data_IF_353725858562
#
_entry.id   IF_353725858562
#
_cell.length_a   1.000
_cell.length_b   1.000
_cell.length_c   1.000
_cell.angle_alpha   90.00
_cell.angle_beta   90.00
_cell.angle_gamma   90.00
#
_symmetry.space_group_name_H-M   'P 1'
#
loop_
_entity.id
_entity.type
_entity.pdbx_description
1 polymer ?
#
# COMPACT_ATOMS: atom_id res chain seq x y z
N UNK A 1 5.35 -27.67 -41.28
CA UNK A 1 6.42 -28.42 -40.19
C UNK A 1 6.07 -27.64 -38.49
N UNK A 2 5.47 -28.95 -37.89
CA UNK A 2 4.25 -28.43 -37.06
C UNK A 2 5.37 -28.02 -36.06
N UNK A 3 5.45 -27.02 -35.11
CA UNK A 3 6.14 -26.95 -33.88
C UNK A 3 5.93 -28.31 -33.11
N UNK A 4 6.76 -28.40 -32.09
CA UNK A 4 6.98 -29.32 -31.06
C UNK A 4 6.91 -28.26 -29.71
N UNK A 5 5.16 -27.95 -29.63
CA UNK A 5 5.12 -26.85 -28.39
C UNK A 5 5.54 -27.43 -27.31
N UNK A 6 5.56 -28.78 -26.93
CA UNK A 6 5.48 -29.35 -25.61
C UNK A 6 7.05 -29.61 -25.50
N UNK A 7 7.64 -29.59 -26.48
CA UNK A 7 9.62 -29.51 -25.95
C UNK A 7 10.16 -28.17 -25.48
N UNK A 8 8.99 -27.03 -26.18
CA UNK A 8 9.24 -25.46 -26.08
C UNK A 8 8.72 -25.52 -24.55
N UNK A 9 7.53 -25.99 -23.89
CA UNK A 9 7.49 -25.93 -22.63
C UNK A 9 8.25 -26.54 -21.56
N UNK A 10 8.75 -28.02 -22.14
CA UNK A 10 10.07 -28.81 -21.09
C UNK A 10 11.14 -27.73 -20.76
N UNK A 11 11.58 -26.82 -21.86
CA UNK A 11 12.83 -26.40 -21.44
C UNK A 11 12.68 -24.94 -20.57
N UNK A 12 11.40 -24.53 -20.72
CA UNK A 12 10.96 -23.69 -19.19
C UNK A 12 11.03 -24.42 -17.90
N UNK A 13 10.21 -25.52 -18.02
CA UNK A 13 9.76 -26.15 -16.82
C UNK A 13 11.14 -26.79 -16.29
N UNK A 14 12.14 -27.57 -17.26
CA UNK A 14 13.26 -28.10 -16.65
C UNK A 14 14.62 -27.17 -17.16
N UNK A 15 14.60 -26.04 -17.58
CA UNK A 15 15.73 -25.52 -17.73
C UNK A 15 15.95 -23.23 -17.85
N UNK A 16 14.49 -23.55 -16.87
CA UNK A 16 14.43 -21.98 -16.81
C UNK A 16 14.28 -21.01 -17.73
N UNK A 17 13.96 -21.73 -19.20
CA UNK A 17 14.11 -20.65 -20.13
C UNK A 17 13.17 -19.94 -20.38
N UNK A 18 13.65 -18.76 -20.30
CA UNK A 18 13.42 -17.28 -20.67
C UNK A 18 12.64 -17.04 -21.92
N UNK A 19 13.43 -17.26 -23.04
CA UNK A 19 13.52 -16.97 -24.14
C UNK A 19 12.07 -18.01 -24.51
N UNK A 20 12.24 -19.42 -24.14
CA UNK A 20 11.02 -19.94 -24.55
C UNK A 20 10.06 -19.78 -24.01
N UNK A 21 9.71 -19.15 -22.83
CA UNK A 21 8.52 -18.42 -22.12
C UNK A 21 7.88 -16.97 -23.00
N UNK A 22 9.14 -16.09 -23.23
CA UNK A 22 8.71 -15.03 -23.90
C UNK A 22 8.18 -15.30 -25.51
N UNK A 23 8.79 -16.35 -25.92
CA UNK A 23 8.29 -16.90 -27.53
C UNK A 23 6.95 -17.50 -27.80
N UNK A 24 6.60 -18.25 -26.76
CA UNK A 24 5.21 -18.76 -26.05
C UNK A 24 3.96 -17.64 -26.06
N UNK A 25 4.81 -16.60 -25.07
CA UNK A 25 3.62 -15.23 -24.92
C UNK A 25 3.45 -14.77 -26.00
N UNK A 26 4.37 -14.59 -27.22
CA UNK A 26 4.48 -13.90 -28.32
C UNK A 26 3.16 -14.20 -29.09
N UNK A 27 3.47 -16.29 -29.32
CA UNK A 27 2.44 -16.82 -29.90
C UNK A 27 1.37 -16.69 -29.50
N UNK A 28 0.84 -16.99 -28.00
CA UNK A 28 -0.51 -16.92 -27.70
C UNK A 28 -0.69 -15.48 -28.06
N UNK A 29 -0.32 -13.82 -28.05
CA UNK A 29 -1.20 -12.92 -29.13
C UNK A 29 -1.07 -13.35 -30.27
N UNK A 30 -0.02 -13.37 -30.82
CA UNK A 30 -0.09 -13.37 -32.52
C UNK A 30 -0.44 -14.10 -33.33
N UNK A 31 -0.43 -15.62 -32.87
CA UNK A 31 -0.64 -16.97 -33.65
C UNK A 31 -1.92 -17.15 -33.78
N UNK A 32 -2.23 -18.00 -34.58
CA UNK A 32 -3.40 -18.57 -35.27
C UNK A 32 -3.81 -19.11 -34.11
N UNK A 33 -5.81 -19.29 -34.47
CA UNK A 33 -6.25 -20.07 -33.37
C UNK A 33 -5.82 -21.81 -33.13
N UNK A 34 -5.81 -22.21 -34.22
CA UNK A 34 -5.05 -23.32 -33.83
C UNK A 34 -3.92 -23.38 -33.21
N UNK A 35 -2.68 -22.49 -33.18
CA UNK A 35 -1.98 -22.82 -33.20
C UNK A 35 -2.05 -22.30 -31.10
N UNK A 36 -2.43 -21.21 -31.02
CA UNK A 36 -2.49 -20.96 -29.70
C UNK A 36 -3.18 -22.08 -28.82
N UNK A 37 -4.43 -22.56 -29.47
CA UNK A 37 -4.97 -23.87 -28.85
C UNK A 37 -4.13 -24.78 -28.20
N UNK A 38 -3.37 -25.53 -29.41
CA UNK A 38 -2.21 -26.56 -29.44
C UNK A 38 -1.16 -25.71 -27.93
N UNK A 39 -0.93 -24.75 -28.00
CA UNK A 39 -0.15 -24.23 -27.21
C UNK A 39 -0.04 -24.03 -25.89
N UNK A 40 -1.51 -23.60 -25.47
CA UNK A 40 -2.50 -23.36 -24.46
C UNK A 40 -2.61 -24.96 -23.84
N UNK A 41 -2.71 -25.98 -24.58
CA UNK A 41 -2.87 -27.61 -24.37
C UNK A 41 -2.14 -27.93 -23.67
N UNK A 42 -0.35 -27.79 -24.49
CA UNK A 42 0.81 -27.96 -24.50
C UNK A 42 0.97 -27.69 -22.60
N UNK A 43 0.72 -26.20 -22.44
CA UNK A 43 0.96 -25.48 -21.40
C UNK A 43 -0.09 -26.26 -19.98
N UNK A 44 -1.52 -26.97 -20.41
CA UNK A 44 -2.12 -27.31 -19.20
C UNK A 44 -1.35 -28.44 -18.84
N UNK A 45 -0.74 -29.30 -19.50
CA UNK A 45 -0.46 -30.59 -19.14
C UNK A 45 0.69 -30.77 -18.93
N UNK A 46 1.15 -29.31 -18.08
CA UNK A 46 2.61 -28.75 -17.12
C UNK A 46 2.09 -27.55 -16.50
N UNK A 47 0.88 -27.45 -15.70
CA UNK A 47 0.05 -26.02 -15.51
C UNK A 47 0.90 -26.07 -13.82
N UNK A 48 0.67 -26.72 -12.93
CA UNK A 48 1.51 -26.39 -11.89
C UNK A 48 2.79 -25.95 -12.10
N UNK A 49 4.34 -27.11 -12.33
CA UNK A 49 5.14 -26.88 -12.76
C UNK A 49 5.45 -25.36 -12.92
N UNK A 50 4.28 -24.81 -14.12
CA UNK A 50 4.21 -23.34 -14.68
C UNK A 50 4.64 -22.23 -13.76
N UNK A 51 3.17 -22.54 -13.16
CA UNK A 51 2.39 -21.71 -12.40
C UNK A 51 3.88 -21.12 -11.01
N UNK A 52 5.16 -22.05 -10.35
CA UNK A 52 5.69 -22.17 -9.62
C UNK A 52 6.93 -21.81 -10.12
N UNK A 53 7.13 -21.45 -11.63
CA UNK A 53 8.16 -21.10 -12.17
C UNK A 53 8.49 -19.78 -12.31
N UNK A 54 9.49 -19.12 -12.25
CA UNK A 54 10.33 -17.71 -12.43
C UNK A 54 9.56 -17.32 -13.80
N UNK A 55 10.08 -17.86 -15.13
CA UNK A 55 9.10 -17.16 -16.54
C UNK A 55 7.94 -18.34 -16.91
N UNK A 56 7.88 -19.35 -16.41
CA UNK A 56 6.36 -19.84 -16.56
C UNK A 56 5.36 -19.36 -16.08
N UNK A 57 5.49 -18.59 -14.97
CA UNK A 57 3.97 -18.02 -14.09
C UNK A 57 3.19 -16.93 -15.32
N UNK A 58 4.07 -16.29 -16.19
CA UNK A 58 3.77 -15.14 -17.46
C UNK A 58 2.87 -16.10 -18.51
N UNK A 59 3.42 -17.53 -18.12
CA UNK A 59 2.86 -18.36 -19.90
C UNK A 59 1.02 -18.59 -19.08
N UNK A 60 0.81 -19.09 -17.95
CA UNK A 60 -0.21 -19.50 -17.19
C UNK A 60 -1.12 -18.35 -16.98
N UNK A 61 -0.62 -17.52 -16.62
CA UNK A 61 -1.07 -15.69 -16.83
C UNK A 61 -2.43 -15.32 -18.28
N UNK A 62 -1.52 -15.38 -19.31
CA UNK A 62 -1.42 -15.16 -21.08
C UNK A 62 -2.28 -16.71 -21.18
N UNK A 63 -2.72 -17.91 -20.72
CA UNK A 63 -3.62 -18.88 -20.93
C UNK A 63 -4.91 -18.15 -20.42
N UNK A 64 -5.09 -17.58 -19.49
CA UNK A 64 -6.65 -16.80 -19.20
C UNK A 64 -7.05 -15.71 -19.75
N UNK A 65 -6.17 -14.72 -20.65
CA UNK A 65 -6.54 -14.29 -21.65
C UNK A 65 -6.63 -14.73 -23.02
N UNK A 66 -5.98 -15.47 -23.22
CA UNK A 66 -6.20 -16.32 -24.66
C UNK A 66 -7.16 -17.82 -24.91
N UNK A 67 -6.94 -18.50 -24.07
CA UNK A 67 -7.91 -20.14 -23.74
C UNK A 67 -9.14 -19.40 -24.05
N UNK A 68 -9.63 -20.91 -24.50
CA UNK A 68 -11.01 -21.01 -24.92
C UNK A 68 -11.57 -20.97 -23.39
N UNK A 69 -12.44 -20.87 -23.14
CA UNK A 69 -13.74 -20.88 -21.97
C UNK A 69 -12.91 -22.83 -21.19
N UNK A 70 -13.54 -23.81 -21.85
CA UNK A 70 -12.71 -25.05 -21.51
C UNK A 70 -11.00 -25.27 -20.64
N UNK A 71 -10.14 -24.77 -21.65
CA UNK A 71 -9.27 -24.21 -21.01
C UNK A 71 -8.84 -23.54 -19.62
N UNK A 72 -9.57 -22.45 -20.22
CA UNK A 72 -9.75 -21.52 -18.17
C UNK A 72 -10.26 -22.55 -17.40
N UNK A 73 -10.86 -23.21 -17.56
CA UNK A 73 -11.19 -24.75 -16.59
C UNK A 73 -10.56 -25.44 -16.39
N UNK A 74 -10.00 -26.18 -17.30
CA UNK A 74 -8.60 -27.03 -17.31
C UNK A 74 -7.70 -25.99 -16.51
N UNK A 75 -6.86 -25.41 -16.43
CA UNK A 75 -6.22 -24.25 -15.38
C UNK A 75 -6.84 -23.73 -14.71
N UNK A 76 -7.80 -24.04 -13.76
CA UNK A 76 -8.43 -23.36 -12.35
C UNK A 76 -8.35 -25.13 -12.43
N UNK A 77 -8.47 -26.45 -12.49
CA UNK A 77 -8.72 -27.66 -12.35
C UNK A 77 -7.20 -28.09 -11.80
N UNK A 78 -6.33 -27.37 -12.42
CA UNK A 78 -4.44 -28.02 -11.88
C UNK A 78 -4.72 -26.80 -10.46
N UNK A 79 -5.33 -25.86 -10.59
CA UNK A 79 -5.27 -24.84 -8.97
C UNK A 79 -6.05 -25.47 -8.17
N UNK A 80 -6.78 -26.00 -8.65
CA UNK A 80 -8.17 -26.95 -7.00
C UNK A 80 -6.84 -28.02 -6.58
N UNK A 81 -7.13 -27.87 -5.06
CA UNK A 81 -6.69 -28.34 -4.34
C UNK A 81 -4.81 -27.96 -3.79
N UNK A 82 -4.54 -27.12 -4.86
CA UNK A 82 -3.09 -26.38 -4.67
C UNK A 82 -3.42 -24.51 -4.12
N UNK A 83 -4.39 -24.29 -4.45
CA UNK A 83 -4.65 -23.00 -4.27
C UNK A 83 -3.70 -22.10 -2.92
N UNK A 84 -3.73 -22.90 -1.35
CA UNK A 84 -2.80 -22.12 -0.65
C UNK A 84 -1.48 -22.04 -1.02
N UNK A 85 -0.82 -23.22 -1.68
CA UNK A 85 0.32 -23.40 -1.58
C UNK A 85 0.94 -22.42 -3.01
N UNK A 86 -0.01 -22.18 -3.78
CA UNK A 86 0.11 -21.18 -5.11
C UNK A 86 0.26 -20.13 -4.26
N UNK A 87 -0.47 -19.40 -3.16
CA UNK A 87 -0.49 -18.06 -2.65
C UNK A 87 0.69 -17.88 -1.94
N UNK A 88 1.19 -18.87 -1.05
CA UNK A 88 2.52 -18.54 -0.75
C UNK A 88 3.90 -18.84 -1.75
N UNK A 89 3.48 -19.37 -2.74
CA UNK A 89 4.95 -19.24 -3.44
C UNK A 89 4.68 -17.57 -4.45
N UNK A 90 6.21 -17.44 -4.82
CA UNK A 90 6.75 -16.34 -5.02
C UNK A 90 6.07 -15.80 -6.62
N UNK A 91 5.87 -16.59 -7.33
CA UNK A 91 5.40 -16.92 -8.61
C UNK A 91 3.70 -17.02 -9.13
N UNK A 92 3.29 -18.23 -7.99
CA UNK A 92 2.52 -18.93 -7.87
C UNK A 92 0.92 -17.94 -7.24
N UNK A 93 1.39 -16.89 -6.47
CA UNK A 93 0.61 -16.06 -6.53
C UNK A 93 0.07 -14.99 -7.46
N UNK A 94 0.99 -14.50 -7.98
CA UNK A 94 0.17 -13.77 -9.46
C UNK A 94 -0.58 -15.08 -10.36
N UNK A 95 -0.56 -15.63 -10.44
CA UNK A 95 -1.20 -16.93 -11.21
C UNK A 95 -2.75 -16.88 -10.25
N UNK A 96 -2.48 -16.97 -9.12
CA UNK A 96 -4.20 -17.09 -8.68
C UNK A 96 -4.95 -15.92 -8.52
N UNK A 97 -3.93 -14.74 -8.40
CA UNK A 97 -4.38 -13.44 -8.25
C UNK A 97 -5.40 -13.69 -9.99
N UNK A 98 -4.71 -13.66 -11.15
CA UNK A 98 -5.12 -13.78 -11.68
C UNK A 98 -6.52 -14.47 -12.53
N UNK A 99 -6.18 -15.41 -11.66
CA UNK A 99 -7.32 -16.53 -12.14
C UNK A 99 -8.61 -16.05 -11.60
N UNK A 100 -8.48 -15.76 -9.87
CA UNK A 100 -9.80 -14.59 -9.51
C UNK A 100 -10.47 -13.56 -10.67
N UNK A 101 -9.68 -13.06 -11.19
CA UNK A 101 -10.08 -12.47 -12.48
C UNK A 101 -10.86 -13.27 -13.65
N UNK A 102 -10.64 -14.16 -13.89
CA UNK A 102 -10.88 -14.97 -15.26
C UNK A 102 -11.62 -16.11 -14.97
N UNK A 103 -11.58 -16.91 -13.89
CA UNK A 103 -12.66 -18.23 -14.02
C UNK A 103 -13.32 -17.94 -13.43
N UNK A 104 -14.45 -18.77 -13.83
CA UNK A 104 -16.26 -18.76 -13.39
C UNK A 104 -15.95 -19.50 -11.90
N UNK A 105 -17.31 -18.53 -11.71
CA UNK A 105 -18.06 -18.26 -10.13
C UNK A 105 -17.59 -19.41 -9.11
N UNK A 106 -18.01 -20.67 -9.65
CA UNK A 106 -17.91 -21.72 -9.13
C UNK A 106 -16.15 -21.77 -8.32
N UNK A 107 -15.24 -21.71 -9.61
CA UNK A 107 -14.18 -22.13 -9.32
C UNK A 107 -13.20 -20.38 -8.49
N UNK A 108 -13.61 -19.95 -8.57
CA UNK A 108 -13.17 -18.90 -7.65
C UNK A 108 -14.07 -19.12 -6.09
N UNK A 109 -14.62 -19.68 -5.94
CA UNK A 109 -15.63 -20.35 -4.57
C UNK A 109 -14.74 -20.98 -4.43
N UNK A 110 -14.26 -22.32 -5.03
CA UNK A 110 -13.33 -23.36 -4.61
C UNK A 110 -12.14 -22.65 -4.11
N UNK A 111 -11.38 -21.89 -4.57
CA UNK A 111 -10.01 -21.01 -4.38
C UNK A 111 -10.27 -20.16 -3.05
N UNK A 112 -11.58 -19.99 -2.91
CA UNK A 112 -11.79 -19.34 -1.40
C UNK A 112 -12.00 -20.04 -0.44
N UNK A 113 -12.67 -21.29 -0.38
CA UNK A 113 -12.49 -22.04 0.19
C UNK A 113 -11.22 -22.55 1.06
N UNK A 114 -10.39 -23.19 -0.27
CA UNK A 114 -9.09 -23.55 -0.03
C UNK A 114 -8.35 -22.75 1.07
N UNK A 115 -8.28 -21.31 0.42
CA UNK A 115 -7.85 -20.16 1.53
C UNK A 115 -8.12 -19.56 2.88
N UNK A 116 -9.14 -20.28 2.63
CA UNK A 116 -10.10 -20.13 4.38
C UNK A 116 -9.72 -21.03 5.57
N UNK A 117 -8.39 -21.99 5.18
CA UNK A 117 -8.55 -22.86 5.80
C UNK A 117 -6.90 -22.64 6.69
N UNK A 118 -6.45 -21.95 5.98
CA UNK A 118 -5.42 -21.37 7.07
C UNK A 118 -4.79 -19.47 7.10
N UNK A 119 -6.21 -19.12 7.66
CA UNK A 119 -6.63 -17.65 7.66
C UNK A 119 -5.24 -16.93 8.16
N UNK A 120 -4.58 -17.20 9.75
CA UNK A 120 -3.83 -17.01 10.22
C UNK A 120 -2.29 -16.33 9.61
N UNK A 121 -1.93 -17.71 9.08
CA UNK A 121 -1.06 -17.80 8.15
C UNK A 121 -0.65 -17.23 7.04
N UNK A 122 -1.63 -17.19 6.33
CA UNK A 122 -1.48 -16.92 4.95
C UNK A 122 -1.87 -15.36 4.50
N UNK A 123 -2.70 -14.15 6.07
CA UNK A 123 -2.92 -13.30 6.09
C UNK A 123 -1.73 -12.12 6.35
N UNK A 124 -0.73 -12.69 7.55
CA UNK A 124 0.65 -12.60 7.32
C UNK A 124 1.52 -12.75 5.92
N UNK A 125 1.40 -13.58 5.22
CA UNK A 125 2.41 -14.59 4.22
C UNK A 125 2.99 -13.25 3.39
N UNK A 126 4.15 -13.14 3.12
CA UNK A 126 4.52 -12.08 2.41
C UNK A 126 4.28 -12.31 1.05
N UNK A 127 3.32 -13.16 0.26
CA UNK A 127 3.33 -13.35 -1.06
C UNK A 127 1.63 -13.51 -1.04
N UNK A 128 1.09 -14.33 0.20
CA UNK A 128 -0.25 -14.29 -0.19
C UNK A 128 -0.81 -13.62 0.38
N UNK A 129 -0.53 -12.07 1.48
CA UNK A 129 -1.11 -11.12 1.30
C UNK A 129 -1.62 -10.36 0.37
N UNK A 130 -0.95 -10.41 -0.84
CA UNK A 130 -1.47 -9.58 -1.89
C UNK A 130 -2.52 -10.55 -2.78
N UNK A 131 -2.80 -11.94 -2.05
CA UNK A 131 -4.10 -13.14 -2.69
C UNK A 131 -5.19 -12.24 -1.69
N UNK A 132 -4.73 -11.71 -0.67
CA UNK A 132 -6.20 -11.50 0.27
C UNK A 132 -6.16 -10.25 -0.18
N UNK A 133 -5.66 -9.08 -0.42
CA UNK A 133 -5.86 -8.00 -1.13
C UNK A 133 -6.52 -8.16 -2.30
N UNK A 134 -6.63 -8.71 -3.26
CA UNK A 134 -7.67 -9.40 -4.13
C UNK A 134 -8.55 -10.01 -3.80
N UNK A 135 -8.49 -10.60 -2.72
CA UNK A 135 -9.95 -11.38 -2.37
C UNK A 135 -10.57 -10.60 -2.08
N UNK A 136 -10.31 -9.44 -0.97
CA UNK A 136 -11.42 -8.40 -0.30
C UNK A 136 -11.80 -6.95 -1.65
N UNK A 137 -11.23 -7.42 -2.52
CA UNK A 137 -11.62 -6.50 -3.83
C UNK A 137 -12.59 -7.18 -4.88
N UNK A 138 -12.67 -8.18 -4.70
CA UNK A 138 -13.49 -9.49 -5.56
C UNK A 138 -15.16 -8.62 -5.75
N UNK A 139 -15.39 -8.78 -6.65
CA UNK A 139 -17.00 -8.78 -6.71
C UNK A 139 -17.78 -9.88 -7.67
N UNK A 140 -18.92 -10.23 -7.03
CA UNK A 140 -19.62 -11.16 -7.14
C UNK A 140 -20.51 -11.31 -7.63
N UNK A 141 -21.14 -11.83 -8.92
CA UNK A 141 -22.39 -12.04 -9.22
C UNK A 141 -23.62 -12.29 -8.81
N UNK A 142 -23.11 -13.08 -7.91
CA UNK A 142 -24.01 -13.81 -6.96
C UNK A 142 -23.74 -13.37 -5.66
N UNK A 143 -24.27 -13.95 -4.66
CA UNK A 143 -24.13 -13.98 -3.15
C UNK A 143 -22.92 -14.26 -2.51
N UNK A 144 -22.07 -13.33 -2.29
CA UNK A 144 -20.49 -13.45 -1.92
C UNK A 144 -20.57 -14.62 -1.19
N UNK A 145 -19.28 -14.88 -0.92
CA UNK A 145 -18.97 -16.20 0.37
C UNK A 145 -18.39 -14.80 1.51
N UNK A 146 -18.92 -15.43 2.52
CA UNK A 146 -19.01 -14.37 3.82
C UNK A 146 -17.42 -14.50 4.28
N UNK A 147 -16.57 -13.96 3.57
CA UNK A 147 -15.17 -14.14 3.41
C UNK A 147 -14.51 -13.34 5.04
N UNK A 148 -15.09 -11.71 5.02
CA UNK A 148 -14.57 -11.45 5.66
C UNK A 148 -14.67 -11.93 7.43
N UNK A 149 -16.24 -12.32 7.60
CA UNK A 149 -16.79 -13.15 8.46
C UNK A 149 -15.60 -14.30 9.14
N UNK A 150 -14.96 -15.03 8.35
CA UNK A 150 -14.48 -16.00 8.22
C UNK A 150 -13.60 -15.33 8.92
N UNK A 151 -12.73 -14.35 8.53
CA UNK A 151 -11.27 -14.22 8.66
C UNK A 151 -11.44 -13.53 10.28
N UNK A 152 -12.51 -12.54 10.81
CA UNK A 152 -13.13 -11.82 11.77
C UNK A 152 -12.79 -13.07 12.77
N UNK A 153 -13.51 -14.13 12.29
CA UNK A 153 -13.38 -15.08 13.11
C UNK A 153 -12.38 -15.99 13.35
N UNK A 154 -11.55 -15.91 12.46
CA UNK A 154 -10.26 -16.79 12.79
C UNK A 154 -8.92 -15.66 13.35
N UNK A 155 -9.33 -14.29 12.89
CA UNK A 155 -8.36 -13.05 13.65
C UNK A 155 -8.85 -12.61 15.10
N UNK A 156 -10.16 -13.13 15.26
CA UNK A 156 -10.67 -12.40 16.50
C UNK A 156 -9.81 -12.20 17.88
N UNK A 157 -9.30 -11.03 17.95
CA UNK A 157 -8.56 -10.80 19.76
C UNK A 157 -6.82 -10.66 18.68
N UNK A 158 -6.71 -11.03 17.83
CA UNK A 158 -5.22 -10.33 16.75
C UNK A 158 -5.45 -9.59 15.71
N UNK A 159 -6.54 -8.70 15.76
CA UNK A 159 -5.78 -7.64 14.63
C UNK A 159 -5.15 -6.63 14.60
N UNK A 160 -4.77 -6.57 16.02
CA UNK A 160 -3.70 -5.54 16.06
C UNK A 160 -2.49 -6.17 16.17
N UNK A 161 -2.30 -7.64 16.75
CA UNK A 161 -0.69 -8.01 16.23
C UNK A 161 -0.54 -8.04 14.10
N UNK A 162 -1.52 -8.09 13.73
CA UNK A 162 -1.56 -8.40 12.43
C UNK A 162 -1.46 -6.99 11.48
N UNK A 163 -1.68 -5.87 12.25
CA UNK A 163 -1.80 -4.74 12.22
C UNK A 163 -0.03 -4.41 12.04
N UNK A 164 0.22 -4.61 13.41
CA UNK A 164 1.78 -4.26 13.68
C UNK A 164 2.97 -4.89 12.64
N UNK A 165 2.33 -6.38 11.89
CA UNK A 165 2.74 -6.72 10.55
C UNK A 165 3.44 -5.76 9.46
N UNK A 166 4.47 -6.12 8.88
CA UNK A 166 4.82 -5.56 7.06
C UNK A 166 3.39 -6.22 6.90
N UNK A 167 3.42 -7.22 5.80
CA UNK A 167 2.11 -7.64 5.25
C UNK A 167 0.79 -7.03 6.16
N UNK A 168 0.81 -7.30 7.38
CA UNK A 168 -0.62 -7.45 7.95
C UNK A 168 -1.54 -6.35 7.85
N UNK A 169 -0.07 -5.26 7.64
CA UNK A 169 -1.00 -3.77 8.07
C UNK A 169 -1.05 -3.28 6.99
N UNK A 170 -1.12 -4.46 5.60
CA UNK A 170 -1.69 -3.98 4.14
C UNK A 170 -2.76 -4.70 3.89
N UNK A 171 -2.95 -5.57 4.42
CA UNK A 171 -3.97 -5.99 4.91
C UNK A 171 -5.08 -5.64 5.48
N UNK A 172 -4.70 -4.86 6.80
CA UNK A 172 -5.93 -4.33 7.76
C UNK A 172 -6.11 -3.11 6.76
N UNK A 173 -5.40 -2.37 6.20
CA UNK A 173 -5.91 -1.16 5.34
C UNK A 173 -6.84 -1.55 4.21
N UNK A 174 -6.67 -2.60 3.28
CA UNK A 174 -7.70 -3.12 2.86
C UNK A 174 -9.15 -3.92 3.26
N UNK A 175 -8.63 -3.46 3.95
CA UNK A 175 -10.00 -4.28 4.37
C UNK A 175 -10.94 -2.66 5.43
N UNK A 176 -10.31 -1.82 6.06
CA UNK A 176 -10.79 -0.50 5.86
C UNK A 176 -11.29 0.12 4.78
N UNK A 177 -11.23 -0.04 3.53
CA UNK A 177 -10.86 0.34 2.28
C UNK A 177 -12.14 -0.15 1.41
N UNK A 178 -12.29 -1.49 1.31
CA UNK A 178 -12.70 -2.44 0.80
C UNK A 178 -14.01 -3.33 1.31
N UNK A 179 -13.97 -3.37 2.24
CA UNK A 179 -15.00 -3.91 3.07
C UNK A 179 -16.18 -3.60 3.89
N UNK A 180 -17.18 -3.85 3.55
CA UNK A 180 -18.59 -3.51 4.16
C UNK A 180 -18.80 -3.06 5.45
N UNK A 181 -19.08 -1.47 6.14
CA UNK A 181 -19.15 -1.19 7.36
C UNK A 181 -19.29 -2.33 8.52
N UNK A 182 -20.49 -2.87 8.29
CA UNK A 182 -20.66 -3.93 9.44
C UNK A 182 -19.55 -4.97 9.69
N UNK A 183 -18.48 -5.56 8.68
CA UNK A 183 -17.80 -6.66 8.15
C UNK A 183 -16.54 -5.82 8.68
N UNK A 184 -15.50 -4.95 8.13
CA UNK A 184 -14.62 -4.30 8.66
C UNK A 184 -14.67 -3.83 10.34
N UNK A 185 -16.00 -3.95 11.08
CA UNK A 185 -16.06 -3.27 12.59
C UNK A 185 -15.31 -4.21 13.57
N UNK A 186 -15.27 -5.74 13.41
CA UNK A 186 -14.36 -5.88 14.72
C UNK A 186 -12.93 -5.83 14.40
N UNK A 187 -12.27 -5.64 13.42
CA UNK A 187 -11.16 -5.16 12.94
C UNK A 187 -10.44 -3.83 13.10
N UNK A 188 -11.46 -3.34 12.74
CA UNK A 188 -11.54 -1.73 12.90
C UNK A 188 -11.36 -1.58 14.94
N UNK A 189 -12.43 -1.99 15.73
CA UNK A 189 -12.33 -2.02 17.25
C UNK A 189 -11.59 -2.42 17.62
N UNK A 190 -10.62 -3.77 17.14
CA UNK A 190 -9.63 -4.42 17.85
C UNK A 190 -8.52 -3.22 17.66
N UNK A 191 -7.73 -2.61 16.41
CA UNK A 191 -6.88 -1.88 16.21
C UNK A 191 -7.34 -0.37 17.11
N UNK A 192 -8.61 0.14 17.08
CA UNK A 192 -8.85 1.48 17.87
C UNK A 192 -8.80 0.65 19.62
N UNK A 193 -9.21 -0.29 19.74
CA UNK A 193 -8.41 -0.91 21.41
C UNK A 193 -7.05 -0.88 22.04
N UNK A 194 -6.25 -1.21 20.92
CA UNK A 194 -4.82 -1.72 20.89
C UNK A 194 -3.97 0.13 19.93
N UNK A 195 -4.79 1.14 20.29
CA UNK A 195 -4.70 1.99 19.14
C UNK A 195 -2.95 2.56 20.10
N UNK A 196 -2.32 2.52 21.06
CA UNK A 196 -1.28 2.99 21.47
C UNK A 196 -0.45 2.38 21.42
N UNK A 197 -0.59 0.99 21.19
CA UNK A 197 0.49 -0.22 20.76
C UNK A 197 0.64 -0.04 19.33
N UNK A 198 -0.38 0.33 18.29
CA UNK A 198 -0.33 0.21 16.89
C UNK A 198 0.50 1.42 16.57
N UNK A 199 -0.09 2.26 17.00
CA UNK A 199 0.85 3.85 16.63
C UNK A 199 1.84 3.78 16.94
N UNK A 200 2.74 3.07 17.53
CA UNK A 200 4.26 2.91 17.77
C UNK A 200 4.92 2.35 17.00
N UNK A 201 4.22 1.30 16.70
CA UNK A 201 4.11 0.13 15.15
C UNK A 201 5.06 0.59 14.03
N UNK A 202 6.03 0.18 13.70
CA UNK A 202 6.75 0.55 12.30
C UNK A 202 5.66 0.51 11.32
N UNK A 203 4.94 -0.63 11.16
CA UNK A 203 3.87 -1.05 10.37
C UNK A 203 2.36 -0.26 10.74
N UNK A 204 2.08 -0.69 11.67
CA UNK A 204 0.76 -0.15 12.61
C UNK A 204 0.59 1.36 12.18
N UNK A 205 1.25 2.24 12.70
CA UNK A 205 1.41 3.81 12.65
C UNK A 205 0.65 4.26 11.01
N UNK A 206 0.38 3.09 10.29
CA UNK A 206 -0.46 3.48 8.63
C UNK A 206 -1.75 3.63 8.91
N UNK A 207 -2.06 2.44 9.66
CA UNK A 207 -3.32 1.86 9.91
C UNK A 207 -3.87 3.22 10.70
N UNK A 208 -3.24 3.53 11.46
CA UNK A 208 -4.03 4.38 12.82
C UNK A 208 -3.93 6.15 11.73
N UNK A 209 -3.17 6.29 10.72
CA UNK A 209 -2.73 7.55 10.04
C UNK A 209 -4.01 6.97 8.96
N UNK A 210 -4.69 5.87 8.46
CA UNK A 210 -5.47 5.91 7.92
C UNK A 210 -7.10 6.04 8.28
N UNK A 211 -7.44 5.47 9.63
CA UNK A 211 -8.10 5.92 10.36
C UNK A 211 -8.37 7.24 10.93
N UNK A 212 -7.51 7.95 10.99
CA UNK A 212 -7.48 9.28 11.28
C UNK A 212 -7.88 10.04 9.88
N UNK A 213 -7.11 9.51 8.23
CA UNK A 213 -7.57 10.52 7.07
C UNK A 213 -9.06 10.00 6.59
N UNK A 214 -9.58 8.65 6.94
CA UNK A 214 -10.82 8.04 6.02
C UNK A 214 -11.83 7.39 6.86
N UNK A 215 -11.05 7.02 8.03
CA UNK A 215 -12.46 6.57 9.20
C UNK A 215 -13.60 7.39 8.97
N UNK A 216 -14.17 6.64 9.39
CA UNK A 216 -15.98 6.87 9.70
C UNK A 216 -15.80 7.89 10.80
N UNK A 217 -16.68 9.28 11.14
CA UNK A 217 -16.59 10.49 12.08
C UNK A 217 -16.34 9.46 13.21
N UNK A 218 -17.24 9.04 13.94
CA UNK A 218 -17.14 8.45 15.30
C UNK A 218 -15.75 7.63 15.18
N UNK A 219 -15.37 6.64 14.34
CA UNK A 219 -13.82 5.97 14.40
C UNK A 219 -12.50 7.50 14.72
N UNK A 220 -12.45 8.35 13.63
CA UNK A 220 -11.24 9.57 13.57
C UNK A 220 -11.42 9.91 15.28
N UNK A 221 -12.76 10.78 15.57
CA UNK A 221 -13.23 10.98 16.37
C UNK A 221 -12.22 10.23 17.41
N UNK A 222 -12.81 8.90 17.71
CA UNK A 222 -11.72 8.18 18.95
C UNK A 222 -10.05 8.01 19.14
N UNK A 223 -10.08 7.58 17.36
CA UNK A 223 -8.17 7.45 17.05
C UNK A 223 -8.01 9.12 17.64
N UNK A 224 -8.13 10.49 17.35
CA UNK A 224 -7.79 11.52 17.51
C UNK A 224 -8.07 12.09 18.92
N UNK A 225 -9.27 11.84 19.78
CA UNK A 225 -9.14 11.92 20.92
C UNK A 225 -7.96 11.29 21.81
N UNK A 226 -7.64 10.06 21.40
CA UNK A 226 -6.80 9.12 22.02
C UNK A 226 -5.30 9.69 21.88
N UNK A 227 -4.97 10.34 20.78
CA UNK A 227 -3.81 10.95 20.31
C UNK A 227 -3.44 11.86 20.86
N UNK A 228 -4.49 13.12 21.09
CA UNK A 228 -4.55 14.60 21.66
C UNK A 228 -4.04 14.12 23.07
N UNK A 229 -5.06 13.35 23.80
CA UNK A 229 -4.32 12.37 25.21
C UNK A 229 -2.58 12.44 25.90
N UNK A 230 -2.37 11.44 24.42
CA UNK A 230 -0.94 11.32 24.37
C UNK A 230 0.44 12.12 23.58
N UNK A 231 -0.25 13.40 23.00
CA UNK A 231 -0.26 14.89 22.18
C UNK A 231 1.42 14.40 22.70
N UNK A 232 2.04 14.68 23.52
CA UNK A 232 3.51 14.75 24.47
C UNK A 232 4.65 13.62 23.96
N UNK A 233 4.17 12.38 24.22
CA UNK A 233 4.36 11.30 23.77
C UNK A 233 4.72 11.20 22.33
N UNK A 234 3.59 11.00 21.91
CA UNK A 234 3.53 10.42 20.50
C UNK A 234 4.21 11.46 19.80
N UNK A 235 4.23 12.90 19.68
CA UNK A 235 5.44 13.53 19.15
C UNK A 235 6.51 13.54 19.15
N UNK A 236 7.42 13.01 20.31
CA UNK A 236 8.75 12.53 20.30
C UNK A 236 8.98 10.91 19.97
N UNK A 237 8.16 10.35 19.53
CA UNK A 237 8.43 9.06 19.21
C UNK A 237 8.58 8.68 17.33
N UNK A 238 9.55 7.79 17.20
CA UNK A 238 9.63 7.74 15.99
C UNK A 238 8.56 7.36 15.08
N UNK A 239 7.34 6.81 15.19
CA UNK A 239 6.60 6.12 14.37
C UNK A 239 5.45 6.81 15.04
N UNK A 240 4.48 6.84 16.18
CA UNK A 240 3.46 7.66 16.46
C UNK A 240 3.36 9.19 16.10
N UNK A 241 4.64 10.35 16.08
CA UNK A 241 5.01 11.40 15.46
C UNK A 241 3.96 11.31 14.21
N UNK A 242 4.55 10.64 13.06
CA UNK A 242 4.24 10.75 12.13
C UNK A 242 2.49 10.26 11.74
N UNK A 243 1.91 9.48 12.72
CA UNK A 243 0.22 9.63 13.13
C UNK A 243 -0.20 10.98 13.45
N UNK A 244 0.50 12.02 14.23
CA UNK A 244 0.33 13.26 14.91
C UNK A 244 0.47 14.72 13.61
N UNK A 245 1.74 14.30 12.56
CA UNK A 245 1.68 15.16 11.48
C UNK A 245 0.44 14.70 10.31
N UNK A 246 0.17 13.43 10.51
CA UNK A 246 -1.21 13.28 9.55
C UNK A 246 -2.25 13.74 10.43
N UNK A 247 -2.80 13.84 11.61
CA UNK A 247 -3.71 14.22 12.39
C UNK A 247 -3.67 16.21 12.11
N UNK A 248 -2.31 16.59 12.66
CA UNK A 248 -1.86 18.30 11.63
C UNK A 248 -2.09 18.36 10.33
N UNK A 249 -2.13 17.04 9.16
CA UNK A 249 -2.75 17.95 7.96
C UNK A 249 -3.88 17.47 7.50
N UNK A 250 -4.71 16.82 8.15
CA UNK A 250 -6.10 16.55 7.79
C UNK A 250 -7.07 17.46 8.70
N UNK A 251 -6.80 17.28 10.12
CA UNK A 251 -7.83 17.80 11.28
C UNK A 251 -7.80 19.66 10.98
N UNK A 252 -7.39 20.41 10.54
CA UNK A 252 -6.87 21.44 10.37
C UNK A 252 -7.32 22.29 11.43
N UNK A 253 -7.57 23.54 11.77
CA UNK A 253 -7.85 24.46 12.72
C UNK A 253 -7.98 23.60 13.82
N UNK A 254 -8.78 22.85 13.69
CA UNK A 254 -9.59 22.08 15.10
C UNK A 254 -9.18 21.37 16.28
N UNK A 255 -8.34 20.50 15.21
CA UNK A 255 -6.89 19.33 15.58
C UNK A 255 -5.70 19.89 15.87
N UNK A 256 -5.28 21.47 15.54
CA UNK A 256 -4.36 21.95 15.78
C UNK A 256 -4.58 22.41 17.25
N UNK A 257 -5.81 23.41 17.42
CA UNK A 257 -6.47 24.15 18.87
C UNK A 257 -5.63 23.63 19.98
N UNK A 258 -6.56 22.06 19.55
CA UNK A 258 -6.70 20.96 21.36
C UNK A 258 -5.40 20.44 21.01
N UNK A 259 -4.85 20.45 19.96
CA UNK A 259 -3.21 20.27 19.93
C UNK A 259 -2.07 20.87 20.73
N UNK A 260 -2.18 22.37 20.53
CA UNK A 260 -1.55 23.29 21.45
C UNK A 260 -2.28 23.85 22.64
N UNK A 261 -3.57 23.17 23.02
CA UNK A 261 -3.78 23.07 24.60
C UNK A 261 -2.91 22.24 24.85
N UNK A 262 -2.94 20.98 24.90
CA UNK A 262 -2.18 20.02 25.18
C UNK A 262 -0.90 19.87 25.64
N UNK A 263 0.12 20.42 24.85
CA UNK A 263 1.16 20.84 24.57
C UNK A 263 1.71 22.06 24.99
N UNK A 264 1.28 23.62 25.10
CA UNK A 264 1.43 24.04 25.55
C UNK A 264 0.63 23.96 27.25
N UNK A 265 0.02 23.69 27.36
CA UNK A 265 -0.67 23.46 29.23
C UNK A 265 0.72 23.32 29.88
N UNK A 266 0.94 24.17 31.16
CA UNK A 266 1.83 24.51 32.08
C UNK A 266 1.41 23.29 33.64
N UNK A 267 2.49 22.23 33.31
CA UNK A 267 2.12 21.46 34.36
C UNK A 267 2.97 21.61 35.68
N UNK A 268 2.17 21.51 36.70
CA UNK A 268 2.84 21.73 38.27
C UNK A 268 4.54 21.01 38.38
N UNK A 269 4.21 19.73 38.07
CA UNK A 269 5.13 18.90 38.01
C UNK A 269 6.14 19.00 37.26
N UNK A 270 6.20 20.05 36.32
CA UNK A 270 7.16 19.47 34.82
C UNK A 270 7.31 20.93 34.84
N UNK A 271 9.07 21.70 35.40
CA UNK A 271 9.55 22.81 34.94
C UNK A 271 9.30 23.63 33.31
N UNK A 272 9.52 22.16 32.50
CA UNK A 272 9.38 22.99 31.07
C UNK A 272 8.35 22.31 30.23
N UNK A 273 8.03 23.02 29.25
CA UNK A 273 6.63 22.60 28.94
C UNK A 273 6.94 21.69 27.78
N UNK A 274 5.71 21.02 27.33
CA UNK A 274 5.92 19.92 26.78
C UNK A 274 6.52 20.42 25.39
N UNK A 275 5.41 22.00 24.93
CA UNK A 275 6.21 21.84 23.20
C UNK A 275 7.82 22.41 23.23
N UNK A 276 8.17 22.78 24.29
CA UNK A 276 9.85 23.33 24.25
C UNK A 276 10.51 22.02 24.20
N UNK A 277 9.77 20.79 25.19
CA UNK A 277 10.28 19.23 24.60
C UNK A 277 10.20 19.10 22.86
N UNK A 278 9.08 19.20 22.86
CA UNK A 278 8.74 18.78 21.39
C UNK A 278 9.74 19.46 20.11
N UNK A 279 9.84 20.73 20.70
CA UNK A 279 10.78 21.48 19.31
C UNK A 279 11.71 21.42 19.74
N UNK A 280 12.58 20.33 20.68
CA UNK A 280 13.82 19.77 20.87
C UNK A 280 14.16 18.51 20.31
N UNK A 281 13.53 17.90 20.31
CA UNK A 281 13.07 16.63 20.12
C UNK A 281 13.74 16.09 18.59
N UNK A 282 14.06 15.10 18.33
CA UNK A 282 14.60 14.37 16.52
C UNK A 282 13.71 14.23 16.21
N UNK A 283 12.31 13.68 16.48
CA UNK A 283 10.78 13.55 15.53
C UNK A 283 9.88 15.10 15.53
N UNK A 284 9.73 15.32 17.12
CA UNK A 284 9.04 16.22 17.48
C UNK A 284 9.18 17.39 16.97
N UNK A 285 10.36 18.25 16.84
CA UNK A 285 10.62 19.53 15.84
C UNK A 285 10.51 19.55 14.91
N UNK A 286 9.92 18.53 13.84
CA UNK A 286 9.63 18.45 11.93
C UNK A 286 7.76 18.94 12.81
N UNK A 287 6.81 18.80 13.52
CA UNK A 287 5.72 18.52 13.84
C UNK A 287 5.68 19.80 14.17
N UNK A 288 6.46 20.91 15.22
CA UNK A 288 6.82 22.64 15.49
C UNK A 288 7.01 23.31 14.04
N UNK A 289 8.17 22.96 13.38
CA UNK A 289 8.45 23.51 11.89
C UNK A 289 7.32 23.25 11.38
N UNK A 290 6.39 22.62 11.26
CA UNK A 290 5.43 22.41 10.35
C UNK A 290 4.18 23.53 10.93
N UNK A 291 4.08 23.28 12.07
CA UNK A 291 2.91 24.64 12.96
C UNK A 291 3.39 25.77 12.22
N UNK A 292 4.68 25.94 12.54
CA UNK A 292 5.23 27.08 12.48
C UNK A 292 4.89 28.00 10.90
N UNK A 293 5.15 26.80 9.72
CA UNK A 293 5.10 27.06 8.49
C UNK A 293 3.63 27.43 7.83
N UNK A 294 2.94 25.97 8.42
CA UNK A 294 1.73 25.73 7.66
C UNK A 294 -0.03 26.28 8.13
N UNK A 295 0.49 27.37 9.42
CA UNK A 295 -0.91 27.27 10.09
C UNK A 295 -0.57 28.80 9.91
N UNK A 296 -1.57 29.65 10.24
CA UNK A 296 -2.17 30.89 10.30
C UNK A 296 -1.53 31.79 11.18
N UNK A 297 -1.54 32.95 11.74
CA UNK A 297 -1.02 33.86 11.62
C UNK A 297 -1.22 33.64 13.33
N UNK A 298 -2.42 33.68 13.94
CA UNK A 298 -2.61 33.43 15.33
C UNK A 298 -2.26 32.31 15.96
N UNK A 299 -2.35 30.98 15.29
CA UNK A 299 -1.55 29.60 15.85
C UNK A 299 0.19 29.95 15.70
N UNK A 300 0.48 30.31 14.88
CA UNK A 300 2.16 30.61 14.66
C UNK A 300 2.51 31.34 15.61
N UNK A 301 1.80 32.90 16.18
CA UNK A 301 2.25 33.70 17.38
C UNK A 301 2.15 32.97 18.59
N UNK A 302 0.98 31.94 18.91
CA UNK A 302 1.03 31.07 20.39
C UNK A 302 2.46 30.72 20.17
N UNK A 303 2.56 29.65 19.57
CA UNK A 303 4.25 28.75 19.14
C UNK A 303 5.35 29.65 19.78
N UNK A 304 5.20 30.50 18.55
CA UNK A 304 6.42 31.47 18.31
C UNK A 304 6.39 31.89 19.66
N UNK A 305 6.06 32.63 20.74
CA UNK A 305 6.08 33.38 22.10
C UNK A 305 6.19 32.13 22.74
N UNK A 306 5.86 31.38 23.04
CA UNK A 306 6.32 30.32 23.72
C UNK A 306 7.75 30.30 23.36
N UNK A 307 8.36 29.76 22.26
CA UNK A 307 9.46 28.93 22.07
C UNK A 307 10.54 30.42 21.96
N UNK A 308 10.40 31.60 21.78
CA UNK A 308 10.84 32.81 21.93
C UNK A 308 11.56 33.02 23.45
N UNK A 309 10.87 32.11 24.41
CA UNK A 309 11.11 32.25 25.69
C UNK A 309 12.41 31.60 26.29
N UNK A 310 12.55 30.41 25.64
CA UNK A 310 13.13 29.59 25.59
C UNK A 310 14.26 29.68 24.74
N UNK A 311 14.99 30.44 23.88
CA UNK A 311 15.46 30.62 22.77
C UNK A 311 16.93 30.11 23.50
N UNK A 312 17.28 30.74 24.48
CA UNK A 312 18.97 30.31 24.67
C UNK A 312 19.21 28.49 24.78
N UNK A 313 18.57 27.78 24.89
CA UNK A 313 18.43 26.60 24.90
C UNK A 313 18.06 25.76 23.57
N UNK A 314 17.17 26.30 22.87
CA UNK A 314 16.39 25.91 21.66
C UNK A 314 18.07 26.13 20.70
N UNK A 315 18.47 27.38 20.50
CA UNK A 315 19.36 27.73 19.47
C UNK A 315 20.69 26.81 19.90
N UNK A 316 20.87 26.47 20.87
CA UNK A 316 22.14 25.45 20.53
C UNK A 316 21.73 23.99 20.86
N UNK A 317 20.28 23.56 20.61
CA UNK A 317 19.87 22.54 20.54
C UNK A 317 20.25 21.68 18.94
N UNK A 318 20.61 20.41 18.61
CA UNK A 318 20.93 19.80 17.57
C UNK A 318 19.70 20.06 16.64
N UNK A 319 18.43 19.38 17.36
CA UNK A 319 17.54 19.32 16.93
C UNK A 319 16.26 20.53 16.75
N UNK A 320 16.72 21.41 17.85
CA UNK A 320 15.57 22.46 18.00
C UNK A 320 16.06 23.42 17.24
N UNK A 321 17.74 24.12 17.00
CA UNK A 321 18.02 25.16 16.38
C UNK A 321 17.37 25.62 15.18
N UNK A 322 16.80 24.86 14.11
CA UNK A 322 15.80 25.02 13.21
C UNK A 322 14.62 25.67 13.56
N UNK A 323 13.82 24.88 14.76
CA UNK A 323 12.47 25.69 15.47
C UNK A 323 12.77 26.91 15.61
N UNK A 324 14.08 26.97 16.47
CA UNK A 324 14.18 27.95 17.12
C UNK A 324 14.49 29.85 15.81
N UNK A 325 14.93 29.26 14.71
CA UNK A 325 15.31 30.19 13.47
C UNK A 325 13.97 30.82 12.77
N UNK A 326 12.61 29.89 12.95
CA UNK A 326 11.57 30.13 12.20
C UNK A 326 10.93 31.18 13.02
N UNK A 327 11.27 31.40 14.10
CA UNK A 327 10.35 32.09 15.50
C UNK A 327 11.75 33.72 15.16
N UNK A 328 12.65 33.53 15.07
CA UNK A 328 13.66 34.68 15.23
C UNK A 328 13.25 35.16 13.19
N UNK A 329 12.83 35.30 12.51
CA UNK A 329 13.01 36.05 11.01
C UNK A 329 11.39 36.20 11.14
N UNK A 330 12.00 37.72 10.50
CA UNK A 330 10.62 38.56 10.36
C UNK A 330 10.18 38.60 8.60
N UNK A 331 10.87 37.20 8.22
CA UNK A 331 10.86 36.87 6.36
C UNK A 331 9.75 35.91 6.29
N UNK A 332 9.55 35.37 7.36
CA UNK A 332 8.17 34.39 6.64
C UNK A 332 6.29 35.14 7.38
N UNK A 333 6.95 36.17 7.44
CA UNK A 333 5.45 36.45 7.53
C UNK A 333 4.83 37.60 5.91
N UNK A 334 5.70 37.59 4.95
CA UNK A 334 5.52 38.35 3.63
C UNK A 334 5.88 37.18 2.29
N UNK A 335 6.54 36.28 2.34
CA UNK A 335 6.36 35.29 1.26
C UNK A 335 4.87 34.82 0.67
N UNK A 336 4.48 34.83 -0.41
CA UNK A 336 3.68 33.51 -1.19
C UNK A 336 4.85 32.65 -1.14
N UNK A 337 3.80 31.20 -1.31
CA UNK A 337 5.05 30.53 -1.82
C UNK A 337 5.70 30.14 -2.84
N UNK A 338 6.79 28.98 -2.86
CA UNK A 338 8.27 29.26 -3.78
C UNK A 338 7.51 29.30 -5.58
N UNK A 339 7.62 29.94 -6.36
CA UNK A 339 7.25 29.49 -7.50
C UNK A 339 7.79 28.56 -8.47
N UNK A 340 6.95 27.84 -9.39
CA UNK A 340 6.92 26.60 -9.71
C UNK A 340 7.89 26.75 -10.60
N UNK A 341 8.55 25.59 -10.56
CA UNK A 341 9.91 25.08 -11.39
C UNK A 341 10.82 25.83 -11.01
N UNK A 342 12.16 24.88 -10.53
CA UNK A 342 13.31 24.57 -10.58
C UNK A 342 14.40 24.06 -9.62
N UNK A 343 15.55 23.37 -10.08
CA UNK A 343 15.28 21.78 -9.98
C UNK A 343 16.33 21.88 -8.83
N UNK A 344 16.48 20.56 -8.27
CA UNK A 344 16.78 19.77 -7.25
C UNK A 344 18.11 19.45 -7.76
N UNK A 345 19.68 19.61 -7.22
CA UNK A 345 20.52 18.90 -7.80
C UNK A 345 20.82 17.92 -6.95
N UNK A 346 21.09 16.67 -7.57
CA UNK A 346 22.10 15.53 -6.84
C UNK A 346 23.22 15.56 -6.51
N UNK A 347 24.17 15.34 -5.45
CA UNK A 347 24.42 13.66 -5.16
C UNK A 347 24.68 13.86 -3.31
N UNK A 348 24.75 12.87 -2.51
CA UNK A 348 25.18 11.63 -2.70
C UNK A 348 24.59 10.68 -1.33
N UNK A 349 24.22 9.99 -1.26
CA UNK A 349 24.27 8.43 -0.91
C UNK A 349 23.60 7.05 -1.23
N UNK A 350 24.24 6.10 -1.82
CA UNK A 350 23.71 5.02 -2.02
C UNK A 350 23.00 4.10 -1.29
N UNK A 351 21.98 3.69 -1.49
CA UNK A 351 21.78 2.14 -1.17
C UNK A 351 20.44 1.91 -2.38
N UNK A 352 20.73 1.01 -3.09
CA UNK A 352 19.84 0.86 -4.41
C UNK A 352 18.86 -0.16 -4.17
N UNK A 353 17.85 0.47 -5.04
CA UNK A 353 16.98 -0.64 -5.23
C UNK A 353 16.83 0.00 -7.18
N UNK A 354 16.79 -0.98 -7.99
CA UNK A 354 16.20 -1.56 -9.12
C UNK A 354 14.88 -1.67 -9.19
N UNK A 355 13.71 -0.69 -9.57
CA UNK A 355 13.01 -1.75 -10.43
C UNK A 355 11.89 -0.22 -10.91
N UNK A 356 11.57 -0.07 -12.10
CA UNK A 356 10.75 0.96 -12.80
C UNK A 356 10.26 0.44 -14.16
N UNK A 357 8.91 0.72 -14.62
CA UNK A 357 7.85 1.47 -14.23
C UNK A 357 6.23 0.96 -14.93
N UNK A 358 5.70 1.47 -13.97
CA UNK A 358 3.96 1.50 -14.66
C UNK A 358 4.21 1.65 -16.33
N UNK A 359 3.37 0.81 -17.08
CA UNK A 359 2.28 1.81 -17.98
C UNK A 359 0.86 1.56 -17.49
N UNK A 360 -0.17 2.19 -17.04
CA UNK A 360 -1.32 2.53 -17.40
C UNK A 360 -1.82 3.39 -17.87
N UNK A 361 -2.45 3.35 -18.90
CA UNK A 361 -3.51 4.13 -19.88
C UNK A 361 -5.11 3.14 -20.04
N UNK A 362 -6.20 4.05 -19.74
CA UNK A 362 -7.26 4.35 -20.00
C UNK A 362 -7.95 4.99 -21.07
N UNK A 363 -8.66 4.10 -21.70
CA UNK A 363 -9.68 4.58 -23.21
C UNK A 363 -9.68 6.13 -23.44
N UNK A 364 -10.29 5.58 -24.77
CA UNK A 364 -11.32 6.34 -26.02
C UNK A 364 -11.37 8.41 -26.19
N UNK A 365 -11.38 8.79 -27.52
CA UNK A 365 -12.01 8.05 -28.33
C UNK A 365 -11.51 9.33 -29.54
N UNK A 366 -11.85 8.87 -30.55
CA UNK A 366 -12.15 9.65 -32.04
C UNK A 366 -11.67 10.55 -32.76
N UNK A 367 -11.10 11.00 -33.80
CA UNK A 367 -11.27 11.51 -35.16
C UNK A 367 -10.56 11.22 -36.13
N UNK A 368 -11.32 11.08 -37.38
CA UNK A 368 -10.73 10.50 -38.75
C UNK A 368 -10.28 12.22 -39.46
N UNK A 369 -8.98 11.83 -39.99
CA UNK A 369 -9.08 12.72 -41.28
C UNK A 369 -7.67 12.42 -42.26
N UNK A 370 -7.63 12.14 -42.79
CA UNK A 370 -6.74 12.56 -44.64
C UNK A 370 -5.70 13.26 -44.31
N UNK A 371 -4.30 11.63 -45.34
CA UNK A 371 -4.19 12.27 -46.02
C UNK A 371 -2.17 13.47 -46.27
N UNK A 372 -1.78 12.63 -46.99
CA UNK A 372 -0.53 13.10 -47.65
C UNK A 372 0.79 13.30 -47.27
N UNK A 373 1.84 12.42 -47.68
CA UNK A 373 2.96 12.63 -48.48
C UNK A 373 3.67 13.15 -47.88
N UNK A 374 5.35 13.05 -47.12
CA UNK A 374 6.62 12.98 -48.09
C UNK A 374 7.68 12.21 -47.77
N UNK A 375 8.82 11.74 -48.61
CA UNK A 375 10.02 11.49 -48.00
C UNK A 375 10.82 11.82 -47.58
N UNK A 376 11.99 11.90 -47.24
CA UNK A 376 12.95 11.86 -47.37
C UNK A 376 13.93 11.64 -45.86
N UNK A 377 15.09 10.53 -46.08
CA UNK A 377 15.79 10.13 -46.44
C UNK A 377 16.95 10.49 -45.33
N UNK A 378 17.47 9.86 -44.45
CA UNK A 378 18.72 9.18 -44.67
C UNK A 378 20.02 9.70 -45.07
N UNK A 379 20.77 9.63 -43.62
CA UNK A 379 22.38 9.75 -43.78
C UNK A 379 22.93 8.76 -42.74
N UNK A 380 23.66 7.87 -42.79
CA UNK A 380 24.97 7.13 -41.98
C UNK A 380 24.91 6.76 -40.75
#
# INVERSE_FOLDING_TARGET
MSCNWRYIVDKIVCNNDQQASIFLQQKLKVGTIDQKFEIVQAIIDQAYPLMVNRFGNFLVQRCFEHGTPEQVIAIAQAIRGNTLNLSMDAFGCHVVQKAFDCVPEEYKAIMVHELLRRIPETVIHRYACHVWQKLFELRWSGEPPQIVKYVNDALRGMWHEVALGETGSLVVQNIFENCLEEDKRPCVNEVLSSIDVVAHGQFGNWCIQHICEHGSIPDRTRAVDHILRFATEYSMDQFASKVVEKCLKVGGTDFLDRFLERVCEARPERPRMPLIDIAGDQFGNYLIQYILTQSDIQRREVVAAHIRKHMVSLRGSKYGSRVAMLCCNPAYATRPGPPAGMPSSRNNSRYGDYYGPDLGHSYSSDRRYGGVNRSFGGYR
#
